data_IF_783422625470
#
_entry.id   IF_783422625470
#
_cell.length_a   1.000
_cell.length_b   1.000
_cell.length_c   1.000
_cell.angle_alpha   90.00
_cell.angle_beta   90.00
_cell.angle_gamma   90.00
#
_symmetry.space_group_name_H-M   'P 1'
#
loop_
_entity.id
_entity.type
_entity.pdbx_description
1 polymer ?
#
# COMPACT_ATOMS: atom_id res chain seq x y z
N UNK A 1 14.13 -13.61 -5.19
CA UNK A 1 15.42 -12.39 -6.00
C UNK A 1 15.67 -12.32 -4.79
N UNK A 2 17.18 -12.52 -4.59
CA UNK A 2 17.96 -12.07 -3.63
C UNK A 2 18.45 -11.33 -4.03
N UNK A 3 18.08 -10.38 -2.92
CA UNK A 3 18.80 -8.80 -2.33
C UNK A 3 20.10 -9.30 -1.61
N UNK A 4 21.10 -8.52 -1.80
CA UNK A 4 22.03 -9.02 -1.33
C UNK A 4 22.67 -8.37 -0.33
N UNK A 5 21.82 -6.86 0.09
CA UNK A 5 21.93 -6.03 0.96
C UNK A 5 20.83 -6.11 1.77
N UNK A 6 21.08 -5.64 3.16
CA UNK A 6 19.41 -5.18 4.11
C UNK A 6 19.47 -3.94 3.76
N UNK A 7 18.14 -4.07 4.05
CA UNK A 7 17.03 -2.81 4.04
C UNK A 7 18.09 -1.61 4.53
N UNK A 8 18.21 -0.60 4.02
CA UNK A 8 18.44 1.04 4.67
C UNK A 8 17.30 1.55 5.25
N UNK A 9 16.47 1.67 5.94
CA UNK A 9 15.47 2.39 6.67
C UNK A 9 15.76 3.95 6.65
N UNK A 10 14.86 4.52 6.17
CA UNK A 10 15.01 5.94 6.72
C UNK A 10 14.43 6.29 7.82
N UNK A 11 15.49 7.05 8.92
CA UNK A 11 15.39 7.65 10.11
C UNK A 11 14.15 8.90 10.31
N UNK A 12 13.71 9.57 9.41
CA UNK A 12 12.78 10.75 9.53
C UNK A 12 12.18 10.37 9.45
N UNK A 13 11.14 11.47 9.04
CA UNK A 13 9.17 11.70 9.01
C UNK A 13 9.25 10.87 8.18
N UNK A 14 7.66 9.73 8.42
CA UNK A 14 7.15 9.38 7.13
C UNK A 14 5.95 9.61 7.06
N UNK A 15 5.18 8.97 5.91
CA UNK A 15 3.81 9.51 5.78
C UNK A 15 2.99 7.96 6.35
N UNK A 16 1.90 8.61 6.59
CA UNK A 16 0.58 7.53 6.72
C UNK A 16 0.65 5.83 5.85
N UNK A 17 1.61 5.97 4.71
CA UNK A 17 1.81 4.70 4.34
C UNK A 17 3.57 4.22 4.52
N UNK A 18 3.67 4.89 5.68
CA UNK A 18 5.38 4.38 6.32
C UNK A 18 6.39 4.41 5.23
N UNK A 19 5.93 5.02 4.14
CA UNK A 19 6.96 6.05 3.11
C UNK A 19 7.94 7.41 3.64
N UNK A 20 9.42 7.31 3.79
CA UNK A 20 10.43 8.58 3.96
C UNK A 20 9.69 9.78 3.53
N UNK A 21 9.68 10.85 4.17
CA UNK A 21 9.53 12.03 3.53
C UNK A 21 10.96 12.97 3.92
N UNK A 22 11.04 14.23 2.98
CA UNK A 22 12.37 15.01 3.09
C UNK A 22 11.88 16.07 2.28
N UNK A 23 12.07 17.14 2.65
CA UNK A 23 12.12 18.53 1.88
C UNK A 23 12.99 18.94 1.33
N UNK A 24 12.78 19.21 -0.24
CA UNK A 24 13.68 19.55 -1.13
C UNK A 24 13.58 20.64 -1.61
N UNK A 25 14.44 21.92 -1.48
CA UNK A 25 14.67 23.37 -2.01
C UNK A 25 13.87 23.47 -3.11
N UNK A 26 13.04 23.98 -3.72
CA UNK A 26 12.32 24.23 -4.84
C UNK A 26 11.29 23.11 -5.52
N UNK A 27 11.05 22.24 -4.47
CA UNK A 27 10.40 20.84 -5.20
C UNK A 27 9.51 20.86 -4.18
N UNK A 28 9.93 21.07 -2.91
CA UNK A 28 9.19 20.64 -1.96
C UNK A 28 8.99 19.80 -1.26
N UNK A 29 7.84 19.14 -0.57
CA UNK A 29 7.91 17.67 0.54
C UNK A 29 8.34 16.41 -1.03
N UNK A 30 9.37 15.66 -0.63
CA UNK A 30 9.77 14.24 -1.74
C UNK A 30 9.30 13.30 -1.22
N UNK A 31 9.02 11.97 -1.73
CA UNK A 31 9.43 10.88 -1.20
C UNK A 31 11.15 10.56 -1.20
N UNK A 32 11.32 10.01 0.08
CA UNK A 32 12.65 9.99 0.27
C UNK A 32 13.92 9.06 -1.00
N UNK A 33 12.58 7.41 -0.85
CA UNK A 33 13.27 6.41 -2.04
C UNK A 33 13.25 6.95 -3.44
N UNK A 34 12.19 8.12 -3.81
CA UNK A 34 12.57 8.70 -5.38
C UNK A 34 13.55 9.85 -5.47
N UNK A 35 14.03 10.57 -3.97
CA UNK A 35 15.00 11.10 -4.33
C UNK A 35 16.04 10.42 -4.42
N UNK A 36 16.36 9.25 -3.70
CA UNK A 36 17.49 8.72 -3.98
C UNK A 36 18.13 8.25 -5.07
N UNK A 37 16.68 7.44 -5.45
CA UNK A 37 16.71 7.08 -6.88
C UNK A 37 17.36 8.09 -8.18
N UNK A 38 16.46 9.44 -8.06
CA UNK A 38 17.25 10.38 -8.67
C UNK A 38 18.15 11.07 -8.39
N UNK A 39 18.65 10.72 -7.27
CA UNK A 39 20.59 11.29 -6.90
C UNK A 39 21.38 10.56 -8.02
N UNK A 40 20.84 8.61 -8.10
CA UNK A 40 21.72 7.81 -8.50
C UNK A 40 21.59 7.62 -10.59
N UNK A 41 20.24 7.67 -10.45
CA UNK A 41 19.95 7.64 -12.12
C UNK A 41 19.73 8.98 -12.52
N UNK A 42 19.28 9.93 -12.13
CA UNK A 42 18.96 11.02 -12.33
C UNK A 42 17.83 11.10 -12.90
N UNK A 43 16.84 12.30 -13.30
CA UNK A 43 15.69 12.73 -13.05
C UNK A 43 14.39 11.60 -13.72
N UNK A 44 13.70 11.13 -12.55
CA UNK A 44 12.27 10.44 -12.95
C UNK A 44 11.58 10.94 -13.82
N UNK A 45 11.15 10.03 -15.58
CA UNK A 45 10.41 10.22 -16.38
C UNK A 45 8.78 10.61 -15.86
N UNK A 46 8.23 11.16 -16.42
CA UNK A 46 6.67 11.39 -16.09
C UNK A 46 6.38 9.91 -16.61
N UNK A 47 5.11 9.40 -15.81
CA UNK A 47 4.37 8.23 -15.41
C UNK A 47 5.28 7.12 -14.83
N UNK A 48 7.07 7.44 -14.63
CA UNK A 48 7.49 6.24 -13.79
C UNK A 48 7.35 6.31 -12.38
N UNK A 49 7.01 5.21 -12.24
CA UNK A 49 6.88 4.71 -10.60
C UNK A 49 8.24 4.22 -9.92
N UNK A 50 8.81 4.35 -9.26
CA UNK A 50 10.38 3.91 -8.44
C UNK A 50 9.35 2.98 -7.12
N UNK A 51 9.57 1.63 -7.45
CA UNK A 51 8.82 0.67 -6.53
C UNK A 51 9.93 -0.27 -5.49
N UNK A 52 9.23 -1.05 -4.45
CA UNK A 52 10.17 -1.48 -3.82
C UNK A 52 10.15 -2.64 -3.79
N UNK A 53 11.56 -3.77 -4.09
CA UNK A 53 11.55 -5.14 -4.11
C UNK A 53 11.23 -5.40 -3.17
N UNK A 54 11.78 -5.14 -1.78
CA UNK A 54 12.12 -5.42 -0.43
C UNK A 54 10.93 -5.34 -0.17
N UNK A 55 9.97 -4.50 -0.28
CA UNK A 55 8.29 -4.55 0.73
C UNK A 55 8.47 -3.53 1.56
N UNK A 56 9.43 -2.77 1.91
CA UNK A 56 9.56 -1.88 2.62
C UNK A 56 9.46 -0.66 2.67
N UNK A 57 8.54 0.01 3.08
CA UNK A 57 8.45 1.40 2.71
C UNK A 57 9.21 2.50 2.79
N UNK A 58 9.85 2.39 4.08
CA UNK A 58 11.04 3.70 4.41
C UNK A 58 12.17 3.35 3.54
N UNK A 59 12.60 1.95 2.91
CA UNK A 59 13.74 1.81 2.47
C UNK A 59 14.07 2.99 1.57
N UNK A 60 15.69 2.93 1.42
CA UNK A 60 16.39 3.68 0.79
C UNK A 60 17.41 3.04 -0.15
N UNK A 61 17.49 1.79 0.40
CA UNK A 61 18.31 0.99 -0.32
C UNK A 61 18.47 0.59 -1.96
N UNK A 62 19.43 1.63 -2.58
CA UNK A 62 19.39 1.62 -4.19
C UNK A 62 18.93 0.11 -4.68
N UNK A 63 19.53 -0.95 -4.75
CA UNK A 63 19.08 -2.48 -4.84
C UNK A 63 17.80 -2.90 -5.25
N UNK A 64 17.22 -2.40 -3.96
CA UNK A 64 15.73 -3.04 -3.12
C UNK A 64 15.25 -1.78 -4.34
N UNK A 65 15.04 -0.71 -4.77
CA UNK A 65 14.81 0.00 -5.62
C UNK A 65 14.38 -0.31 -7.14
N UNK A 66 13.02 -0.33 -7.93
CA UNK A 66 13.28 -0.45 -9.08
C UNK A 66 12.61 1.11 -10.00
N UNK A 67 12.65 1.03 -11.41
CA UNK A 67 11.70 1.78 -11.71
C UNK A 67 10.81 1.11 -12.51
N UNK A 68 9.29 1.60 -13.24
CA UNK A 68 8.82 0.89 -13.73
C UNK A 68 7.60 1.79 -14.05
N UNK A 69 6.59 1.11 -14.38
CA UNK A 69 5.02 1.96 -15.05
C UNK A 69 3.86 1.23 -13.13
N UNK A 70 2.88 2.26 -13.83
CA UNK A 70 1.58 1.59 -12.34
C UNK A 70 1.29 0.38 -12.80
N UNK A 71 0.99 -0.22 -13.58
CA UNK A 71 1.02 -1.66 -14.08
C UNK A 71 1.84 -2.21 -13.14
N UNK A 72 2.94 -2.25 -13.33
CA UNK A 72 3.87 -3.35 -12.89
C UNK A 72 4.07 -3.34 -11.14
N UNK A 73 3.12 -1.91 -10.71
CA UNK A 73 3.48 -1.99 -9.50
C UNK A 73 2.35 -2.20 -8.92
N UNK A 74 0.71 -2.63 -9.47
CA UNK A 74 -0.26 -3.41 -9.53
C UNK A 74 0.18 -4.66 -9.42
N UNK A 75 0.80 -5.57 -10.32
CA UNK A 75 1.16 -6.58 -10.49
C UNK A 75 1.80 -6.86 -9.76
N UNK A 76 2.77 -6.35 -9.43
CA UNK A 76 3.55 -6.67 -7.76
C UNK A 76 3.24 -6.38 -6.64
N UNK A 77 1.89 -6.22 -6.61
CA UNK A 77 1.24 -5.66 -5.38
C UNK A 77 -0.05 -7.43 -5.46
N UNK A 78 -0.18 -7.71 -6.94
CA UNK A 78 -1.07 -8.96 -6.87
C UNK A 78 -0.37 -10.16 -6.62
N UNK A 79 1.13 -10.10 -6.85
CA UNK A 79 2.06 -11.11 -6.87
C UNK A 79 2.10 -11.04 -5.57
N UNK A 80 2.79 -10.45 -4.61
CA UNK A 80 3.16 -10.44 -3.45
C UNK A 80 1.54 -10.30 -2.28
N UNK A 81 0.91 -10.72 -2.52
CA UNK A 81 -0.57 -10.62 -1.71
C UNK A 81 -0.86 -9.22 -0.69
N UNK A 82 -0.49 -8.55 -1.63
CA UNK A 82 -0.09 -7.08 -0.80
C UNK A 82 -1.70 -6.54 -1.12
N UNK A 83 -2.31 -6.49 -2.49
CA UNK A 83 -3.85 -6.43 -2.67
C UNK A 83 -4.76 -7.11 -2.33
N UNK A 84 -5.77 -6.64 -1.00
CA UNK A 84 -6.35 -6.83 -1.19
C UNK A 84 -7.56 -6.32 -2.28
N UNK A 85 -6.88 -7.08 -4.00
CA UNK A 85 -7.61 -6.24 -5.14
C UNK A 85 -9.07 -6.27 -5.11
N UNK A 86 -9.44 -5.91 -6.21
CA UNK A 86 -11.03 -6.36 -6.40
C UNK A 86 -11.40 -8.07 -6.18
N UNK A 87 -11.93 -8.20 -5.02
CA UNK A 87 -12.25 -9.54 -4.30
C UNK A 87 -12.98 -9.91 -5.19
N UNK A 88 -11.92 -10.69 -6.14
CA UNK A 88 -12.74 -11.70 -7.30
C UNK A 88 -12.98 -13.36 -6.64
N UNK A 89 -11.52 -13.22 -5.75
CA UNK A 89 -12.35 -14.37 -4.92
C UNK A 89 -13.55 -14.84 -4.50
N UNK A 90 -13.64 -16.02 -4.38
CA UNK A 90 -14.71 -16.97 -3.31
C UNK A 90 -15.19 -16.63 -1.76
N UNK A 91 -13.20 -15.74 -1.57
CA UNK A 91 -13.36 -15.71 0.37
C UNK A 91 -13.23 -14.39 0.42
N UNK A 92 -13.21 -13.50 1.70
CA UNK A 92 -12.63 -11.96 1.88
C UNK A 92 -11.08 -12.78 2.67
N UNK A 93 -10.41 -11.29 2.45
CA UNK A 93 -9.24 -11.53 3.22
C UNK A 93 -9.22 -11.83 4.52
N UNK A 94 -9.87 -12.70 5.24
CA UNK A 94 -10.78 -13.25 6.95
C UNK A 94 -10.69 -14.18 6.53
N UNK A 95 -10.83 -15.22 4.76
CA UNK A 95 -11.33 -16.28 4.96
C UNK A 95 -12.54 -16.84 4.56
N UNK A 96 -13.72 -15.49 4.70
CA UNK A 96 -15.15 -15.95 4.92
C UNK A 96 -15.80 -15.65 3.70
N UNK A 97 -16.37 -16.67 3.20
CA UNK A 97 -16.91 -17.03 1.83
C UNK A 97 -18.02 -16.12 1.64
N UNK A 98 -17.56 -15.70 0.46
CA UNK A 98 -18.65 -14.79 0.06
C UNK A 98 -20.18 -15.01 -0.33
N UNK A 99 -21.40 -14.43 -0.15
CA UNK A 99 -22.69 -14.44 -0.48
C UNK A 99 -22.81 -13.53 -1.12
N UNK A 100 -24.17 -13.65 -1.94
CA UNK A 100 -25.19 -13.00 -3.31
C UNK A 100 -25.28 -11.36 -2.46
N UNK A 101 -25.05 -11.85 -0.75
CA UNK A 101 -25.38 -10.42 -0.09
C UNK A 101 -24.30 -9.72 -0.13
N UNK A 102 -23.22 -10.12 -0.06
CA UNK A 102 -22.10 -9.60 0.12
C UNK A 102 -21.92 -8.35 -1.13
N UNK A 103 -22.25 -7.97 -1.89
CA UNK A 103 -22.91 -7.37 -3.29
C UNK A 103 -23.07 -5.68 -2.76
N UNK A 104 -22.63 -4.91 -2.56
CA UNK A 104 -23.05 -3.31 -2.25
C UNK A 104 -22.45 -2.44 -3.46
N UNK A 105 -23.20 -1.54 -3.37
CA UNK A 105 -23.15 0.00 -4.14
C UNK A 105 -22.44 1.15 -3.65
N UNK A 106 -21.24 1.38 -4.00
CA UNK A 106 -20.31 2.16 -3.10
C UNK A 106 -20.89 3.32 -3.74
N UNK A 107 -20.34 4.67 -2.80
CA UNK A 107 -21.21 6.16 -2.86
C UNK A 107 -20.50 6.60 -4.32
N UNK A 108 -19.67 5.89 -4.51
CA UNK A 108 -19.44 6.30 -5.96
C UNK A 108 -20.22 5.38 -7.41
N UNK A 109 -20.86 4.33 -6.89
CA UNK A 109 -22.21 4.23 -8.02
C UNK A 109 -21.46 2.54 -8.05
N UNK A 110 -20.08 2.73 -8.14
CA UNK A 110 -19.39 1.07 -8.23
C UNK A 110 -20.29 -0.03 -7.18
N UNK A 111 -19.82 -1.58 -7.57
CA UNK A 111 -20.15 -2.52 -6.79
C UNK A 111 -19.28 -2.90 -6.79
N UNK A 112 -19.54 -2.94 -5.13
CA UNK A 112 -18.07 -4.08 -4.38
C UNK A 112 -18.64 -4.58 -3.87
N UNK A 113 -18.04 -6.02 -3.28
CA UNK A 113 -18.08 -6.58 -2.37
C UNK A 113 -17.57 -6.43 -0.93
N UNK A 114 -19.04 -6.81 0.12
CA UNK A 114 -18.55 -6.05 1.45
C UNK A 114 -18.88 -7.13 2.33
N UNK A 115 -18.01 -7.79 2.78
CA UNK A 115 -17.95 -8.96 3.94
C UNK A 115 -18.91 -8.88 5.25
N UNK A 116 -20.57 -9.42 5.08
CA UNK A 116 -21.50 -9.18 6.58
C UNK A 116 -20.55 -9.47 7.41
N UNK A 117 -20.20 -10.84 7.59
CA UNK A 117 -19.47 -11.07 8.84
C UNK A 117 -18.61 -10.42 9.20
N UNK A 118 -17.08 -9.67 8.55
CA UNK A 118 -16.35 -8.67 9.03
C UNK A 118 -16.96 -8.09 9.53
N UNK A 119 -17.84 -6.90 8.79
CA UNK A 119 -18.77 -5.45 9.29
C UNK A 119 -19.48 -6.35 10.38
N UNK A 120 -20.43 -7.12 10.52
CA UNK A 120 -21.11 -7.35 12.24
C UNK A 120 -20.04 -7.47 12.88
N UNK A 121 -18.86 -8.12 12.99
CA UNK A 121 -17.68 -7.92 13.87
C UNK A 121 -17.12 -6.80 14.35
N UNK A 122 -16.82 -5.91 13.18
CA UNK A 122 -16.08 -4.50 13.32
C UNK A 122 -17.26 -4.04 14.54
N UNK A 123 -18.84 -4.01 13.33
CA UNK A 123 -19.60 -3.32 14.34
C UNK A 123 -19.92 -3.65 15.85
N UNK A 124 -19.51 -4.79 16.18
CA UNK A 124 -19.51 -5.03 17.64
C UNK A 124 -18.61 -5.15 18.63
N UNK A 125 -17.49 -4.72 17.84
CA UNK A 125 -16.31 -4.37 18.55
C UNK A 125 -16.28 -2.72 19.10
N UNK A 126 -16.98 -2.45 17.69
CA UNK A 126 -17.22 -0.59 18.14
C UNK A 126 -17.83 0.32 18.97
N UNK A 127 -19.08 -1.17 18.78
CA UNK A 127 -19.98 -0.96 20.12
C UNK A 127 -19.69 -1.61 21.79
N UNK A 128 -18.84 -2.37 21.50
CA UNK A 128 -17.67 -2.42 23.17
C UNK A 128 -17.16 -1.25 23.29
N UNK A 129 -16.04 -1.15 22.73
CA UNK A 129 -15.07 0.17 22.83
C UNK A 129 -15.84 1.35 22.96
N UNK A 130 -17.60 1.54 22.92
CA UNK A 130 -18.26 2.70 22.95
C UNK A 130 -18.64 2.65 24.92
N UNK A 131 -19.23 1.23 24.79
CA UNK A 131 -19.46 1.29 26.12
C UNK A 131 -18.25 1.45 27.38
N UNK A 132 -17.25 0.69 27.30
CA UNK A 132 -16.21 1.04 28.04
C UNK A 132 -15.43 2.54 28.23
N UNK A 133 -15.62 3.15 27.05
CA UNK A 133 -15.20 4.88 27.06
C UNK A 133 -16.69 5.98 27.69
N UNK A 134 -17.18 5.00 28.35
CA UNK A 134 -19.04 5.78 28.92
C UNK A 134 -18.98 6.04 30.06
#
# INVERSE_FOLDING_TARGET
>A
MNLTQPCKPWQGATNKQGYGRVYVPGQGTQLVHRVAWAEEHGPIPAGVVIRHRCDNPPCTQLEHLTDGTQADNVQDAVERARMTGPRTGEQCGRGHTYTAQDWQTSRRGSRVRDCKKCRATTRKLRRAAKVEAA
#
